data_IF_948766951886
#
_entry.id   IF_948766951886
#
_cell.length_a   1.000
_cell.length_b   1.000
_cell.length_c   1.000
_cell.angle_alpha   90.00
_cell.angle_beta   90.00
_cell.angle_gamma   90.00
#
_symmetry.space_group_name_H-M   'P 1'
#
loop_
_entity.id
_entity.type
_entity.pdbx_description
1 polymer ?
#
# COMPACT_ATOMS: atom_id res chain seq x y z
N UNK A 1 -9.39 1.92 1.91
CA UNK A 1 -8.05 2.43 2.20
C UNK A 1 -7.25 1.39 1.43
N UNK A 2 -6.01 1.20 1.39
CA UNK A 2 -4.84 0.30 1.57
C UNK A 2 -4.66 -0.07 3.24
N UNK A 3 -5.00 0.50 3.98
CA UNK A 3 -4.53 0.15 4.83
C UNK A 3 -5.79 -1.01 5.35
N UNK A 4 -6.89 -0.58 4.62
CA UNK A 4 -8.32 -1.66 5.25
C UNK A 4 -8.12 -2.74 4.67
N UNK A 5 -7.40 -2.69 3.66
CA UNK A 5 -6.89 -3.98 2.27
C UNK A 5 -6.23 -4.61 2.98
N UNK A 6 -4.92 -4.22 3.56
CA UNK A 6 -4.34 -5.15 4.94
C UNK A 6 -4.59 -5.92 5.63
N UNK A 7 -5.64 -5.22 6.09
CA UNK A 7 -6.12 -5.14 7.62
C UNK A 7 -6.61 -6.88 7.13
N UNK A 8 -7.85 -6.10 6.03
CA UNK A 8 -8.81 -7.49 5.99
C UNK A 8 -8.00 -8.92 5.45
N UNK A 9 -6.91 -8.56 4.00
CA UNK A 9 -6.10 -9.93 4.05
C UNK A 9 -5.55 -10.15 4.98
N UNK A 10 -4.73 -9.76 5.96
CA UNK A 10 -4.25 -10.49 7.17
C UNK A 10 -5.25 -11.65 8.21
N UNK A 11 -6.49 -10.72 8.60
CA UNK A 11 -7.36 -11.41 9.18
C UNK A 11 -8.28 -12.61 8.44
N UNK A 12 -8.17 -12.69 7.30
CA UNK A 12 -8.28 -13.88 6.17
C UNK A 12 -7.41 -14.72 6.22
N UNK A 13 -6.09 -14.45 6.38
CA UNK A 13 -5.06 -15.68 6.73
C UNK A 13 -4.76 -16.13 8.16
N UNK A 14 -5.89 -15.41 8.55
CA UNK A 14 -5.56 -15.79 10.71
C UNK A 14 -4.67 -15.41 10.95
N UNK A 15 -3.65 -14.19 10.45
CA UNK A 15 -2.30 -13.59 10.53
C UNK A 15 -2.71 -12.52 11.82
N UNK A 16 -1.73 -12.80 12.97
CA UNK A 16 -1.45 -11.43 14.33
C UNK A 16 -0.79 -10.44 13.66
N UNK A 17 -0.66 -9.37 14.15
CA UNK A 17 0.24 -8.38 13.46
C UNK A 17 1.53 -8.51 13.97
N UNK A 18 1.79 -8.87 14.78
CA UNK A 18 3.08 -9.59 15.49
C UNK A 18 3.83 -10.62 14.46
N UNK A 19 2.68 -11.68 13.76
CA UNK A 19 3.12 -12.93 12.69
C UNK A 19 3.52 -11.99 11.17
N UNK A 20 2.52 -11.05 11.04
CA UNK A 20 2.79 -10.36 9.82
C UNK A 20 4.19 -9.38 9.96
N UNK A 21 4.14 -8.90 11.12
CA UNK A 21 5.44 -7.83 11.27
C UNK A 21 6.81 -9.38 10.78
N UNK A 22 7.04 -10.34 11.38
CA UNK A 22 7.52 -11.25 11.80
C UNK A 22 8.09 -11.40 10.21
N UNK A 23 7.25 -11.97 9.00
CA UNK A 23 7.31 -12.37 7.57
C UNK A 23 7.64 -10.95 6.95
N UNK A 24 7.06 -9.65 7.08
CA UNK A 24 7.69 -8.77 6.41
C UNK A 24 8.81 -7.84 6.77
N UNK A 25 9.05 -7.95 8.16
CA UNK A 25 10.38 -7.08 8.55
C UNK A 25 9.86 -5.89 9.05
N UNK A 26 8.08 -5.48 8.69
CA UNK A 26 7.87 -4.30 8.66
C UNK A 26 7.57 -4.34 10.75
N UNK A 27 7.78 -3.28 11.24
CA UNK A 27 7.39 -3.00 12.96
C UNK A 27 5.81 -3.56 12.98
N UNK A 28 5.58 -4.23 14.06
CA UNK A 28 4.02 -4.24 14.48
C UNK A 28 3.53 -2.96 14.57
N UNK A 29 4.04 -1.87 15.17
CA UNK A 29 3.59 -0.63 15.84
C UNK A 29 3.46 0.31 14.14
N UNK A 30 4.30 0.26 13.20
CA UNK A 30 4.12 0.34 12.05
C UNK A 30 2.62 -0.21 10.71
N UNK A 31 2.88 -1.41 11.38
CA UNK A 31 1.44 -2.29 10.50
C UNK A 31 0.05 -1.67 11.70
N UNK A 32 0.48 -1.70 12.51
CA UNK A 32 -1.18 -1.26 13.53
C UNK A 32 -1.34 0.45 12.70
N UNK A 33 -0.12 1.27 12.65
CA UNK A 33 -0.85 2.71 12.00
C UNK A 33 -1.49 2.41 10.59
N UNK A 34 -0.49 1.88 9.54
CA UNK A 34 -0.79 1.71 8.29
C UNK A 34 -2.50 0.75 8.29
N UNK A 35 -2.60 -0.30 9.26
CA UNK A 35 -3.87 -0.73 9.35
C UNK A 35 -4.99 0.38 9.52
N UNK A 36 -4.67 1.23 10.14
CA UNK A 36 -5.86 2.26 11.02
C UNK A 36 -6.37 3.36 9.87
N UNK A 37 -5.34 3.20 8.83
CA UNK A 37 -4.98 4.42 8.11
C UNK A 37 -4.64 5.82 8.50
N UNK A 38 -3.82 5.68 9.57
CA UNK A 38 -3.17 7.05 10.30
C UNK A 38 -1.50 6.95 9.55
N UNK A 39 -0.78 6.14 9.06
CA UNK A 39 -0.04 6.10 8.11
C UNK A 39 -0.09 6.95 6.53
N UNK A 40 -0.11 8.28 6.87
CA UNK A 40 -0.39 8.86 5.40
C UNK A 40 0.74 8.76 4.40
N UNK A 41 1.50 8.80 3.96
CA UNK A 41 2.87 8.32 3.32
C UNK A 41 3.52 7.06 3.35
N UNK A 42 3.21 6.00 3.52
CA UNK A 42 3.88 4.77 3.15
C UNK A 42 5.01 4.52 2.44
N UNK A 43 5.79 3.90 2.80
CA UNK A 43 7.25 3.81 0.95
C UNK A 43 6.57 2.93 0.56
N UNK A 44 6.15 2.92 -0.91
CA UNK A 44 6.28 1.67 -2.11
C UNK A 44 6.62 0.24 -1.78
N UNK A 45 7.83 0.12 -0.82
CA UNK A 45 8.45 -1.14 -0.90
C UNK A 45 7.91 -1.74 0.38
N UNK A 46 7.77 -0.46 1.30
CA UNK A 46 7.15 -1.03 2.22
C UNK A 46 5.96 -2.21 1.96
N UNK A 47 5.27 -1.35 1.70
CA UNK A 47 3.67 -1.83 0.74
C UNK A 47 3.50 -3.01 0.03
N UNK A 48 4.95 -2.68 -0.97
CA UNK A 48 4.85 -4.18 -2.21
C UNK A 48 5.27 -5.43 -0.90
N UNK A 49 5.87 -5.55 -0.24
CA UNK A 49 6.30 -6.45 0.91
C UNK A 49 5.19 -6.85 1.22
N UNK A 50 4.61 -6.39 2.19
CA UNK A 50 2.72 -6.29 2.80
C UNK A 50 2.15 -7.09 1.51
N UNK A 51 2.15 -6.67 0.62
CA UNK A 51 1.36 -7.26 -0.81
C UNK A 51 1.92 -8.59 -0.87
N UNK A 52 3.34 -8.98 -0.87
CA UNK A 52 3.53 -10.51 -1.31
C UNK A 52 3.46 -11.02 -0.36
N UNK A 53 3.64 -10.48 1.23
CA UNK A 53 3.36 -11.47 1.87
C UNK A 53 1.94 -11.72 2.39
N UNK A 54 1.12 -10.62 1.89
CA UNK A 54 -0.45 -11.24 1.46
C UNK A 54 -1.26 -12.09 1.15
N UNK A 55 -0.15 -12.13 -0.28
CA UNK A 55 -0.89 -12.64 -1.63
C UNK A 55 -1.74 -11.41 -2.50
N UNK A 56 -1.99 -10.50 -2.06
CA UNK A 56 -2.42 -9.45 -3.03
C UNK A 56 -1.73 -9.02 -4.35
N UNK A 57 -2.80 -8.63 -5.31
CA UNK A 57 -1.96 -8.10 -6.34
C UNK A 57 -1.55 -6.69 -6.23
N UNK A 58 -0.48 -6.01 -7.00
CA UNK A 58 0.84 -4.75 -6.73
C UNK A 58 -0.08 -3.72 -7.69
N UNK A 59 -1.29 -4.26 -8.55
CA UNK A 59 -2.22 -3.38 -9.50
C UNK A 59 -2.80 -2.03 -8.61
N UNK A 60 -3.00 -2.06 -7.57
CA UNK A 60 -3.76 -1.13 -6.34
C UNK A 60 -2.74 -0.40 -6.34
N UNK A 61 -1.48 -0.22 -6.46
CA UNK A 61 0.03 0.68 -5.98
C UNK A 61 -0.17 1.18 -6.73
N UNK A 62 0.29 0.96 -8.51
CA UNK A 62 -0.16 1.86 -9.84
C UNK A 62 -1.24 2.80 -10.09
N UNK A 63 -1.95 2.38 -9.44
CA UNK A 63 -3.10 3.10 -9.98
C UNK A 63 -3.28 4.77 -8.98
N UNK A 64 -2.45 4.90 -7.60
CA UNK A 64 -2.14 6.09 -7.22
C UNK A 64 -1.03 6.51 -7.42
N UNK A 65 0.17 5.95 -8.46
CA UNK A 65 0.81 7.29 -9.25
C UNK A 65 -0.01 8.00 -9.92
N UNK A 66 -0.55 7.30 -10.81
CA UNK A 66 -1.44 7.78 -12.09
C UNK A 66 -2.65 9.16 -11.30
N UNK A 67 -2.64 9.51 -10.54
CA UNK A 67 -3.40 10.62 -10.20
C UNK A 67 -2.80 12.20 -9.21
N UNK A 68 -1.36 11.61 -9.50
CA UNK A 68 -0.19 12.73 -9.41
C UNK A 68 0.26 13.49 -10.58
N UNK A 69 0.31 12.54 -11.90
CA UNK A 69 1.03 13.01 -13.09
C UNK A 69 0.08 13.39 -13.85
N UNK A 70 -0.71 13.94 -13.77
CA UNK A 70 -2.01 14.58 -14.55
C UNK A 70 -2.04 15.91 -14.65
N UNK A 71 -0.93 16.33 -13.90
CA UNK A 71 -0.94 18.25 -13.73
C UNK A 71 0.34 18.25 -15.08
N UNK A 72 1.07 17.41 -15.49
CA UNK A 72 1.95 18.04 -16.91
C UNK A 72 1.85 17.35 -18.03
N UNK A 73 0.53 16.53 -18.16
CA UNK A 73 0.58 16.32 -19.56
C UNK A 73 -1.04 17.38 -20.31
N UNK A 74 -0.80 17.92 -19.86
CA UNK A 74 -2.39 19.25 -20.50
C UNK A 74 -1.60 19.88 -21.14
N UNK A 75 0.10 20.58 -21.43
CA UNK A 75 0.43 20.85 -22.25
C UNK A 75 0.86 21.19 -23.46
N UNK A 76 1.46 19.41 -23.90
CA UNK A 76 1.87 19.27 -25.11
C UNK A 76 0.41 18.82 -26.06
N UNK A 77 -0.74 18.98 -25.73
CA UNK A 77 -1.70 18.72 -27.02
C UNK A 77 -2.37 19.95 -27.65
N UNK A 78 -1.41 21.36 -27.40
CA UNK A 78 -1.91 22.77 -27.61
C UNK A 78 -1.10 23.66 -29.32
N UNK A 79 0.01 22.25 -29.20
CA UNK A 79 1.11 22.28 -30.56
C UNK A 79 0.63 21.96 -32.03
N UNK A 80 -0.24 21.79 -32.32
CA UNK A 80 -0.49 21.01 -33.81
C UNK A 80 -1.50 21.61 -34.36
#
# INVERSE_FOLDING_TARGET
MIGDMIRYRRKEKGLTLSELSRKTGVSKSYLSYLERNKKKNPSIEIVRRIFITLDLPLTPLFYQERTIDRSMTAMEERSV
#
